data_IF_991746897710
#
_entry.id   IF_991746897710
#
_cell.length_a   1.000
_cell.length_b   1.000
_cell.length_c   1.000
_cell.angle_alpha   90.00
_cell.angle_beta   90.00
_cell.angle_gamma   90.00
#
_symmetry.space_group_name_H-M   'P 1'
#
loop_
_entity.id
_entity.type
_entity.pdbx_description
1 polymer ?
#
# COMPACT_ATOMS: atom_id res chain seq x y z
N UNK A 1 -8.97 37.72 30.82
CA UNK A 1 -8.75 37.85 29.54
C UNK A 1 -7.82 36.60 29.49
N UNK A 2 -6.93 36.30 29.88
CA UNK A 2 -5.79 35.36 29.87
C UNK A 2 -5.77 34.62 30.10
N UNK A 3 -6.88 33.37 30.57
CA UNK A 3 -7.60 32.34 30.81
C UNK A 3 -8.07 31.66 29.40
N UNK A 4 -8.71 32.35 29.11
CA UNK A 4 -9.44 32.20 27.74
C UNK A 4 -8.69 31.83 26.63
N UNK A 5 -7.37 32.51 26.17
CA UNK A 5 -6.27 32.79 25.04
C UNK A 5 -5.57 31.40 25.12
N UNK A 6 -5.29 30.97 26.89
CA UNK A 6 -4.50 30.14 27.26
C UNK A 6 -5.08 28.37 26.73
N UNK A 7 -6.37 28.40 27.26
CA UNK A 7 -7.66 27.26 26.75
C UNK A 7 -7.41 27.36 25.14
N UNK A 8 -7.24 28.26 24.27
CA UNK A 8 -7.00 28.51 22.72
C UNK A 8 -6.48 28.05 22.26
N UNK A 9 -5.07 28.20 22.64
CA UNK A 9 -3.64 27.77 22.49
C UNK A 9 -3.52 26.21 22.39
N UNK A 10 -3.96 25.79 23.81
CA UNK A 10 -3.85 24.67 24.45
C UNK A 10 -4.55 23.78 23.01
N UNK A 11 -5.76 24.14 22.63
CA UNK A 11 -6.55 23.52 22.00
C UNK A 11 -6.08 23.09 20.77
N UNK A 12 -5.21 24.25 19.92
CA UNK A 12 -4.67 24.23 18.79
C UNK A 12 -3.37 23.57 18.40
N UNK A 13 -2.20 22.86 19.52
CA UNK A 13 -1.34 22.08 19.61
C UNK A 13 -1.60 20.62 19.96
N UNK A 14 -2.57 20.41 20.49
CA UNK A 14 -3.69 19.19 20.78
C UNK A 14 -4.24 18.39 19.34
N UNK A 15 -4.10 19.27 18.74
CA UNK A 15 -4.59 18.96 17.21
C UNK A 15 -3.82 18.15 16.13
N UNK A 16 -3.54 16.96 16.62
CA UNK A 16 -2.53 16.32 15.84
C UNK A 16 -3.01 16.28 14.20
N UNK A 17 -1.95 16.91 13.06
CA UNK A 17 -2.17 17.06 11.93
C UNK A 17 -2.01 15.89 11.57
N UNK A 18 -3.03 15.15 10.91
CA UNK A 18 -3.26 13.60 10.08
C UNK A 18 -2.40 14.04 8.57
N UNK A 19 -1.21 13.46 9.01
CA UNK A 19 0.07 13.50 8.23
C UNK A 19 -0.94 12.34 6.88
N UNK A 20 -0.95 12.48 5.55
CA UNK A 20 -0.74 11.40 4.80
C UNK A 20 0.59 10.70 4.74
N UNK A 21 0.31 9.42 5.00
CA UNK A 21 1.07 8.79 5.24
C UNK A 21 2.23 8.10 3.85
N UNK A 22 1.17 8.16 2.98
CA UNK A 22 2.24 8.33 1.23
C UNK A 22 1.80 9.53 0.84
N UNK A 23 2.98 9.80 0.59
CA UNK A 23 3.34 11.62 0.21
C UNK A 23 3.41 11.26 -1.28
N UNK A 24 3.74 12.43 -2.20
CA UNK A 24 3.97 12.52 -3.65
C UNK A 24 4.98 11.79 -4.34
N UNK A 25 5.92 11.95 -2.94
CA UNK A 25 7.50 11.62 -3.35
C UNK A 25 7.42 10.33 -3.71
N UNK A 26 6.79 9.57 -2.68
CA UNK A 26 6.34 8.39 -2.57
C UNK A 26 6.30 7.63 -3.64
N UNK A 27 4.59 8.25 -4.15
CA UNK A 27 4.41 7.88 -5.57
C UNK A 27 4.96 8.40 -6.73
N UNK A 28 5.95 9.24 -6.43
CA UNK A 28 6.90 9.26 -7.55
C UNK A 28 7.98 8.36 -8.27
N UNK A 29 8.51 7.89 -6.51
CA UNK A 29 9.48 7.09 -6.93
C UNK A 29 9.02 5.46 -7.01
N UNK A 30 7.90 5.34 -6.72
CA UNK A 30 7.05 4.11 -6.86
C UNK A 30 7.76 2.98 -7.71
N UNK A 31 8.47 3.11 -8.98
CA UNK A 31 8.79 2.48 -10.00
C UNK A 31 10.45 2.28 -9.55
N UNK A 32 10.92 2.68 -8.25
CA UNK A 32 12.58 2.39 -8.34
C UNK A 32 12.54 2.47 -6.87
N UNK A 33 11.33 2.36 -6.21
CA UNK A 33 11.56 1.29 -4.47
C UNK A 33 10.78 -0.26 -4.87
N UNK A 34 11.36 -0.88 -3.73
CA UNK A 34 11.40 -2.20 -3.82
C UNK A 34 10.72 -2.60 -2.49
N UNK A 35 10.52 -2.23 -1.38
CA UNK A 35 9.91 -2.14 0.06
C UNK A 35 8.53 -2.34 -0.21
N UNK A 36 7.50 -2.05 -1.27
CA UNK A 36 6.37 -1.29 -1.34
C UNK A 36 5.63 -1.49 -2.86
N UNK A 37 4.62 -1.44 -2.95
CA UNK A 37 3.62 -0.80 -4.32
C UNK A 37 2.43 -0.06 -3.95
N UNK A 38 2.31 0.55 -4.64
CA UNK A 38 1.75 1.83 -4.22
C UNK A 38 0.95 2.02 -5.16
N UNK A 39 1.23 2.80 -6.64
CA UNK A 39 0.51 2.53 -7.82
C UNK A 39 -0.40 1.05 -8.37
N UNK A 40 -1.38 1.50 -9.72
CA UNK A 40 -1.54 0.11 -10.07
C UNK A 40 -0.56 0.96 -11.17
N UNK A 41 0.39 -0.90 -11.74
CA UNK A 41 1.19 -0.33 -12.81
C UNK A 41 2.89 -0.37 -12.09
N UNK A 42 2.83 -0.26 -10.96
CA UNK A 42 4.10 0.24 -10.10
C UNK A 42 4.93 0.85 -10.72
N UNK A 43 4.64 2.33 -10.57
CA UNK A 43 4.80 3.33 -11.29
C UNK A 43 4.06 4.39 -11.83
N UNK A 44 4.37 5.68 -12.10
CA UNK A 44 3.74 5.98 -13.10
C UNK A 44 3.18 5.88 -14.78
N UNK A 45 4.35 5.14 -14.93
CA UNK A 45 4.65 4.61 -16.39
C UNK A 45 4.26 3.62 -16.33
N UNK A 46 3.60 2.96 -15.54
CA UNK A 46 2.88 1.24 -15.98
C UNK A 46 3.51 0.55 -16.23
N UNK A 47 5.14 0.32 -15.94
CA UNK A 47 5.99 -0.62 -16.49
C UNK A 47 5.88 -2.07 -15.99
N UNK A 48 4.52 -2.26 -14.81
CA UNK A 48 4.91 -3.29 -14.20
C UNK A 48 6.10 -4.03 -13.93
N UNK A 49 7.74 -3.49 -13.70
CA UNK A 49 8.61 -3.87 -13.72
C UNK A 49 9.32 -3.92 -12.24
N UNK A 50 10.08 -4.87 -11.43
CA UNK A 50 10.80 -4.23 -10.24
C UNK A 50 12.24 -4.94 -10.42
N UNK A 51 12.78 -3.99 -9.95
CA UNK A 51 14.67 -4.48 -10.25
C UNK A 51 15.02 -5.64 -8.82
N UNK A 52 13.97 -6.04 -8.08
CA UNK A 52 14.13 -7.17 -7.56
C UNK A 52 15.27 -8.16 -8.30
N UNK A 53 16.60 -8.69 -7.41
CA UNK A 53 16.56 -9.65 -7.82
C UNK A 53 17.32 -11.48 -7.35
N UNK A 54 16.12 -11.22 -5.77
CA UNK A 54 16.56 -12.43 -5.22
C UNK A 54 15.66 -13.89 -6.02
N UNK A 55 14.86 -13.40 -6.80
CA UNK A 55 14.08 -14.64 -7.69
C UNK A 55 15.09 -14.81 -8.77
N UNK A 56 15.71 -15.51 -9.38
CA UNK A 56 16.48 -15.71 -10.72
C UNK A 56 15.54 -16.73 -11.50
N UNK A 57 16.40 -16.72 -12.89
CA UNK A 57 16.25 -17.97 -13.60
C UNK A 57 16.70 -19.24 -12.81
N UNK A 58 17.91 -19.24 -12.27
CA UNK A 58 18.67 -20.03 -11.45
C UNK A 58 18.15 -20.94 -10.11
N UNK A 59 17.29 -19.92 -10.01
CA UNK A 59 16.49 -20.20 -8.73
C UNK A 59 14.62 -20.48 -8.73
N UNK A 60 14.06 -19.78 -9.31
CA UNK A 60 12.86 -20.00 -9.69
C UNK A 60 12.20 -21.49 -9.23
N UNK A 61 12.91 -22.59 -9.74
CA UNK A 61 12.39 -24.17 -9.25
C UNK A 61 12.28 -24.06 -7.94
N UNK A 62 13.17 -23.59 -7.04
CA UNK A 62 12.83 -23.51 -6.10
C UNK A 62 11.61 -23.01 -5.05
N UNK A 63 11.32 -22.04 -5.75
CA UNK A 63 10.10 -21.20 -5.00
C UNK A 63 9.07 -22.10 -4.36
N UNK A 64 8.30 -22.05 -3.44
CA UNK A 64 7.04 -22.90 -2.85
C UNK A 64 5.88 -21.56 -2.16
N UNK A 65 5.04 -21.78 -2.14
CA UNK A 65 3.91 -21.29 -1.76
C UNK A 65 4.23 -21.10 -0.21
N UNK A 66 4.40 -19.60 0.41
CA UNK A 66 4.36 -18.95 1.61
C UNK A 66 3.15 -19.09 2.45
N UNK A 67 1.93 -18.28 2.08
CA UNK A 67 0.77 -18.72 2.58
C UNK A 67 -0.36 -18.48 1.34
N UNK A 68 -1.75 -18.51 2.25
CA UNK A 68 -2.96 -18.29 1.26
C UNK A 68 -3.75 -17.95 2.29
N UNK A 69 -4.89 -16.89 1.39
CA UNK A 69 -5.80 -16.06 2.03
C UNK A 69 -7.33 -16.62 1.36
N UNK A 70 -8.23 -16.52 1.53
CA UNK A 70 -9.65 -17.10 1.51
C UNK A 70 -10.66 -15.65 0.71
N UNK A 71 -10.92 -15.34 0.38
CA UNK A 71 -11.87 -13.98 -0.18
C UNK A 71 -12.95 -14.22 0.25
N UNK A 72 -13.68 -15.69 0.68
CA UNK A 72 -14.79 -16.39 0.98
C UNK A 72 -15.45 -16.96 -0.16
N UNK A 73 -16.42 -18.15 -0.08
CA UNK A 73 -17.07 -19.04 -0.55
C UNK A 73 -18.14 -18.35 -1.62
N UNK A 74 -18.85 -17.28 -0.72
CA UNK A 74 -20.30 -16.72 -1.58
C UNK A 74 -20.36 -15.66 -2.90
N UNK A 75 -19.29 -15.10 -2.99
CA UNK A 75 -18.73 -14.06 -4.04
C UNK A 75 -17.86 -14.40 -4.78
N UNK A 76 -18.03 -15.41 -5.74
CA UNK A 76 -16.94 -15.81 -6.54
C UNK A 76 -16.44 -15.82 -8.03
N UNK A 77 -16.90 -14.20 -8.47
CA UNK A 77 -16.82 -13.94 -9.46
C UNK A 77 -15.52 -13.61 -10.09
N UNK A 78 -14.99 -12.94 -10.71
CA UNK A 78 -13.77 -12.74 -11.20
C UNK A 78 -12.80 -11.64 -10.50
N UNK A 79 -11.72 -11.95 -10.11
CA UNK A 79 -11.02 -10.99 -9.33
C UNK A 79 -9.42 -10.42 -10.17
N UNK A 80 -9.69 -9.81 -10.32
CA UNK A 80 -8.93 -8.90 -11.17
C UNK A 80 -8.17 -7.81 -10.58
N UNK A 81 -7.47 -7.60 -9.48
CA UNK A 81 -7.74 -6.95 -8.86
C UNK A 81 -5.60 -6.98 -8.23
N UNK A 82 -5.08 -5.94 -8.82
CA UNK A 82 -3.77 -5.37 -8.63
C UNK A 82 -3.37 -5.48 -7.27
N UNK A 83 -2.75 -6.43 -6.13
CA UNK A 83 -2.49 -6.23 -5.09
C UNK A 83 -1.63 -4.44 -5.03
N UNK A 84 -2.03 -3.83 -3.91
CA UNK A 84 -0.79 -2.75 -3.27
C UNK A 84 -0.43 -3.08 -1.59
N UNK A 85 0.82 -2.70 -1.40
CA UNK A 85 1.54 -2.73 -0.84
C UNK A 85 2.42 -1.82 -0.22
N UNK A 86 1.87 -1.56 1.29
CA UNK A 86 2.52 -0.39 2.34
C UNK A 86 2.56 -0.45 3.23
N UNK A 87 3.74 -0.61 4.32
CA UNK A 87 3.79 -0.31 5.81
C UNK A 87 3.77 -1.80 6.15
N UNK A 88 4.13 -3.10 5.34
CA UNK A 88 3.81 -4.40 5.51
C UNK A 88 2.58 -4.79 5.82
N UNK A 89 1.22 -4.27 5.07
CA UNK A 89 0.20 -4.54 5.24
C UNK A 89 0.16 -4.44 3.51
N UNK A 90 -0.86 -5.98 2.60
CA UNK A 90 -1.30 -5.83 1.31
C UNK A 90 -3.02 -5.60 1.31
N UNK A 91 -3.07 -4.48 -0.11
CA UNK A 91 -4.54 -4.30 0.19
C UNK A 91 -4.83 -4.64 -1.30
N UNK A 92 -6.13 -5.42 -0.85
CA UNK A 92 -6.66 -6.42 -2.22
C UNK A 92 -8.31 -5.89 -2.29
N UNK A 93 -8.35 -5.73 -3.16
CA UNK A 93 -10.19 -6.02 -3.80
C UNK A 93 -10.85 -7.11 -4.26
N UNK A 94 -11.63 -7.58 -4.01
CA UNK A 94 -12.14 -8.93 -4.26
C UNK A 94 -13.47 -8.48 -5.13
N UNK A 95 -14.14 -9.34 -5.72
CA UNK A 95 -15.48 -9.33 -6.78
C UNK A 95 -16.29 -8.63 -5.98
N UNK A 96 -17.41 -7.93 -6.68
CA UNK A 96 -18.28 -6.68 -6.21
C UNK A 96 -17.75 -5.88 -5.51
N UNK A 97 -16.44 -5.26 -5.37
CA UNK A 97 -15.72 -3.82 -5.07
C UNK A 97 -15.85 -4.03 -3.58
N UNK A 98 -15.33 -5.70 -3.20
CA UNK A 98 -15.19 -5.46 -1.50
C UNK A 98 -13.98 -5.49 -1.60
N UNK A 99 -13.55 -4.66 -0.39
CA UNK A 99 -12.20 -4.66 0.30
C UNK A 99 -12.10 -5.60 1.66
#
# INVERSE_FOLDING_TARGET
>A
MNRFVLAVTAALVCGGVAQAQVTEEDLANDATTVGDVLTNGMGRDLQRFSPLAKLTKANVDKLVPAWAFSLGGEKQRGQESQPIVYDGVMYITGSYSRL
#
